data_IF_334577522326
#
_entry.id   IF_334577522326
#
_cell.length_a   1.000
_cell.length_b   1.000
_cell.length_c   1.000
_cell.angle_alpha   90.00
_cell.angle_beta   90.00
_cell.angle_gamma   90.00
#
_symmetry.space_group_name_H-M   'P 1'
#
loop_
_entity.id
_entity.type
_entity.pdbx_description
1 polymer ?
#
# COMPACT_ATOMS: atom_id res chain seq x y z
N UNK A 1 1.68 23.10 62.37
CA UNK A 1 2.91 21.80 62.57
C UNK A 1 4.25 22.03 61.38
N UNK A 2 4.89 21.77 62.06
CA UNK A 2 6.13 22.55 60.62
C UNK A 2 6.86 21.14 60.27
N UNK A 3 7.91 21.28 59.40
CA UNK A 3 9.19 20.13 58.72
C UNK A 3 8.67 19.96 57.45
N UNK A 4 9.04 19.67 56.06
CA UNK A 4 10.65 19.69 55.86
C UNK A 4 10.83 17.85 55.57
N UNK A 5 11.73 18.10 54.01
CA UNK A 5 12.43 17.31 53.07
C UNK A 5 11.74 16.21 52.59
N UNK A 6 11.55 16.24 51.06
CA UNK A 6 12.58 16.01 50.42
C UNK A 6 14.03 15.00 50.50
N UNK A 7 14.36 14.77 48.84
CA UNK A 7 15.42 13.23 48.81
C UNK A 7 14.96 11.92 49.17
N UNK A 8 15.28 11.37 47.87
CA UNK A 8 16.40 10.34 47.52
C UNK A 8 16.14 9.92 45.48
N UNK A 9 17.32 10.58 45.20
CA UNK A 9 17.43 10.26 44.27
C UNK A 9 18.45 8.93 43.89
N UNK A 10 17.99 7.62 42.95
CA UNK A 10 18.70 7.12 42.41
C UNK A 10 18.02 6.59 41.12
N UNK A 11 18.57 6.61 39.76
CA UNK A 11 20.20 6.83 39.24
C UNK A 11 20.00 5.43 39.03
N UNK A 12 19.26 5.26 37.60
CA UNK A 12 20.15 3.74 36.55
C UNK A 12 19.99 4.72 35.09
N UNK A 13 21.23 4.71 34.60
CA UNK A 13 22.11 5.14 33.44
C UNK A 13 21.07 3.94 32.56
N UNK A 14 20.35 4.19 31.55
CA UNK A 14 20.20 2.99 30.38
C UNK A 14 21.28 3.72 29.24
N UNK A 15 22.34 2.87 28.94
CA UNK A 15 23.10 3.36 27.93
C UNK A 15 22.08 4.04 26.46
N UNK A 16 23.46 4.55 25.61
CA UNK A 16 22.70 4.64 24.30
C UNK A 16 22.87 3.20 23.33
N UNK A 17 21.46 2.85 22.46
CA UNK A 17 21.89 1.86 21.36
C UNK A 17 22.88 2.68 20.44
N UNK A 18 23.96 2.18 20.32
CA UNK A 18 24.75 1.82 18.95
C UNK A 18 24.05 1.21 17.76
N UNK A 19 23.37 2.24 16.79
CA UNK A 19 23.09 1.71 15.62
C UNK A 19 23.72 2.02 14.54
N UNK A 20 24.57 1.21 13.77
CA UNK A 20 25.68 1.60 12.99
C UNK A 20 25.07 2.66 11.03
N UNK A 21 25.18 3.59 11.63
CA UNK A 21 25.42 4.40 10.08
C UNK A 21 26.39 3.86 9.18
N UNK A 22 25.11 2.80 7.80
CA UNK A 22 26.05 2.62 6.80
C UNK A 22 25.97 3.36 5.82
N UNK A 23 26.87 4.75 5.68
CA UNK A 23 26.71 5.37 4.54
C UNK A 23 27.50 4.63 3.19
N UNK A 24 26.61 4.55 1.74
CA UNK A 24 27.17 3.96 0.90
C UNK A 24 27.08 5.28 -0.38
N UNK A 25 28.39 5.97 -0.45
CA UNK A 25 28.62 6.50 -1.28
C UNK A 25 28.62 5.80 -3.52
N UNK A 26 28.18 6.18 -3.60
CA UNK A 26 27.95 5.59 -4.73
C UNK A 26 28.10 6.96 -6.04
N UNK A 27 29.09 7.46 -5.79
CA UNK A 27 29.72 8.33 -7.21
C UNK A 27 30.15 7.37 -8.47
N UNK A 28 29.13 7.15 -9.44
CA UNK A 28 29.36 6.31 -10.54
C UNK A 28 29.89 7.83 -11.60
N UNK A 29 30.90 7.37 -11.57
CA UNK A 29 31.84 8.04 -12.94
C UNK A 29 31.50 7.39 -14.30
N UNK A 30 31.10 7.92 -15.32
CA UNK A 30 30.85 8.51 -16.49
C UNK A 30 32.25 7.74 -17.08
N UNK A 31 32.27 6.42 -17.92
CA UNK A 31 33.53 6.22 -19.04
C UNK A 31 32.73 4.92 -20.06
N UNK A 32 33.05 6.31 -21.02
CA UNK A 32 32.95 5.93 -22.38
C UNK A 32 34.07 4.75 -23.10
N UNK A 33 33.57 4.12 -23.82
CA UNK A 33 34.76 3.30 -24.74
C UNK A 33 34.27 2.82 -25.55
N UNK A 34 35.22 3.10 -26.31
CA UNK A 34 34.80 2.84 -28.35
C UNK A 34 34.34 1.53 -28.52
N UNK A 35 33.59 1.32 -29.05
CA UNK A 35 33.14 0.22 -29.53
C UNK A 35 34.03 0.00 -32.06
N UNK A 36 35.08 -0.81 -31.61
CA UNK A 36 35.63 -1.26 -33.03
C UNK A 36 34.78 -2.33 -33.48
N UNK A 37 34.82 -2.04 -35.06
CA UNK A 37 33.91 -2.98 -35.72
C UNK A 37 34.78 -4.30 -35.59
N UNK A 38 34.10 -5.77 -35.53
CA UNK A 38 34.12 -6.78 -36.64
C UNK A 38 35.53 -7.39 -36.64
N UNK A 39 35.59 -9.12 -36.80
CA UNK A 39 34.38 -9.89 -37.63
C UNK A 39 34.24 -10.88 -37.18
N UNK A 40 33.14 -11.55 -37.73
CA UNK A 40 32.39 -12.50 -38.30
C UNK A 40 33.42 -13.97 -38.45
N UNK A 41 33.31 -15.22 -37.37
CA UNK A 41 32.88 -16.32 -37.83
C UNK A 41 32.95 -17.92 -36.71
N UNK A 42 31.89 -18.11 -37.22
CA UNK A 42 31.53 -19.77 -36.56
C UNK A 42 31.93 -20.21 -35.35
N UNK A 43 30.73 -21.11 -34.56
CA UNK A 43 31.00 -22.37 -34.02
C UNK A 43 31.07 -22.09 -32.46
N UNK A 44 29.76 -22.23 -31.90
CA UNK A 44 29.51 -23.78 -31.22
C UNK A 44 28.40 -23.84 -30.95
N UNK A 45 27.42 -24.61 -30.29
CA UNK A 45 26.49 -24.76 -30.21
C UNK A 45 26.65 -25.06 -28.46
N UNK A 46 26.05 -24.49 -27.63
CA UNK A 46 25.66 -24.57 -26.26
C UNK A 46 24.28 -24.79 -26.08
N UNK A 47 23.58 -26.11 -25.56
CA UNK A 47 22.34 -26.94 -25.32
C UNK A 47 22.32 -26.16 -23.61
N UNK A 48 21.12 -25.80 -23.45
CA UNK A 48 20.98 -25.18 -22.29
C UNK A 48 20.29 -26.45 -21.88
N UNK A 49 21.00 -27.09 -20.58
CA UNK A 49 20.44 -28.15 -20.35
C UNK A 49 18.96 -27.60 -19.39
N UNK A 50 17.28 -27.29 -19.52
CA UNK A 50 16.58 -27.45 -18.08
C UNK A 50 16.49 -28.19 -17.26
N UNK A 51 17.06 -28.49 -16.07
CA UNK A 51 17.17 -29.11 -14.95
C UNK A 51 16.04 -29.23 -14.82
N UNK A 52 15.27 -30.31 -15.27
CA UNK A 52 13.93 -30.31 -14.33
C UNK A 52 13.59 -32.26 -14.61
N UNK A 53 13.22 -32.02 -13.57
CA UNK A 53 13.26 -33.95 -13.50
C UNK A 53 12.04 -34.94 -13.33
N UNK A 54 12.27 -36.17 -14.20
CA UNK A 54 11.50 -37.32 -14.84
C UNK A 54 10.43 -37.32 -13.76
N UNK A 55 9.36 -37.49 -14.63
CA UNK A 55 8.38 -38.19 -14.30
C UNK A 55 8.11 -39.13 -15.42
N UNK A 56 8.13 -40.44 -15.44
CA UNK A 56 8.14 -41.50 -15.97
C UNK A 56 6.76 -41.41 -17.01
N UNK A 57 7.34 -40.86 -18.32
CA UNK A 57 5.86 -41.21 -19.14
C UNK A 57 6.08 -42.51 -19.96
N UNK A 58 5.73 -43.33 -19.66
CA UNK A 58 6.15 -44.14 -20.45
C UNK A 58 4.87 -44.02 -22.43
N UNK A 59 5.88 -44.34 -23.30
CA UNK A 59 4.99 -44.34 -24.80
C UNK A 59 3.85 -44.52 -24.86
N UNK A 60 3.14 -43.68 -25.79
CA UNK A 60 2.30 -44.53 -26.69
C UNK A 60 1.62 -43.64 -27.65
N UNK A 61 1.91 -43.84 -29.14
CA UNK A 61 1.13 -43.08 -30.21
C UNK A 61 -0.15 -43.38 -30.37
N UNK A 62 -0.96 -42.93 -30.82
CA UNK A 62 -2.39 -43.24 -31.43
C UNK A 62 -3.53 -42.82 -30.23
N UNK A 63 -3.70 -41.54 -30.72
CA UNK A 63 -4.99 -41.42 -30.26
C UNK A 63 -5.82 -40.95 -31.97
N UNK A 64 -6.47 -41.99 -32.14
CA UNK A 64 -7.63 -41.68 -33.27
C UNK A 64 -8.33 -40.43 -33.12
N UNK A 65 -8.57 -39.82 -33.66
CA UNK A 65 -9.97 -38.93 -33.90
C UNK A 65 -11.07 -39.67 -33.58
N UNK A 66 -11.27 -39.34 -32.32
CA UNK A 66 -12.90 -39.82 -32.08
C UNK A 66 -13.74 -38.67 -32.29
N UNK A 67 -14.34 -38.95 -33.58
CA UNK A 67 -15.90 -38.32 -34.65
C UNK A 67 -16.97 -38.55 -32.90
N UNK A 68 -16.67 -37.75 -32.45
CA UNK A 68 -18.43 -38.18 -31.57
C UNK A 68 -19.58 -37.78 -32.35
N UNK A 69 -19.82 -38.99 -32.55
CA UNK A 69 -21.38 -39.23 -33.02
C UNK A 69 -22.53 -38.57 -32.13
N UNK A 70 -22.46 -37.39 -32.29
CA UNK A 70 -23.72 -36.78 -31.53
C UNK A 70 -25.16 -37.44 -31.78
N UNK A 71 -25.56 -38.41 -31.06
CA UNK A 71 -27.06 -38.99 -31.35
C UNK A 71 -27.63 -38.06 -30.79
N UNK A 72 -28.49 -37.52 -31.36
CA UNK A 72 -29.65 -36.78 -31.38
C UNK A 72 -31.03 -37.99 -30.13
N UNK A 73 -30.86 -37.44 -29.71
CA UNK A 73 -31.44 -38.18 -28.60
C UNK A 73 -32.61 -37.96 -28.87
N UNK A 74 -33.24 -38.67 -29.06
CA UNK A 74 -35.11 -38.08 -29.91
C UNK A 74 -35.76 -37.95 -28.15
N UNK A 75 -36.43 -36.37 -28.11
CA UNK A 75 -37.42 -36.32 -27.43
C UNK A 75 -38.27 -37.12 -27.48
N UNK A 76 -38.98 -38.23 -26.40
CA UNK A 76 -40.08 -39.23 -26.46
C UNK A 76 -41.15 -38.28 -25.88
N UNK A 77 -41.72 -37.90 -27.00
CA UNK A 77 -43.21 -37.58 -26.89
C UNK A 77 -44.04 -38.04 -25.48
N UNK A 78 -44.11 -36.84 -24.79
CA UNK A 78 -44.93 -37.91 -23.27
C UNK A 78 -46.15 -38.44 -24.15
N UNK A 79 -46.09 -39.63 -23.89
CA UNK A 79 -47.66 -40.50 -23.99
C UNK A 79 -47.47 -40.75 -22.53
N UNK A 80 -48.87 -40.41 -22.06
CA UNK A 80 -49.34 -41.02 -20.21
C UNK A 80 -49.11 -42.20 -20.20
N UNK A 81 -47.95 -42.14 -19.22
CA UNK A 81 -47.55 -43.54 -18.66
C UNK A 81 -47.85 -42.99 -16.88
N UNK A 82 -48.56 -43.60 -15.75
CA UNK A 82 -49.12 -43.81 -14.57
C UNK A 82 -47.46 -43.63 -13.59
N UNK A 83 -48.63 -43.20 -13.05
CA UNK A 83 -47.06 -43.10 -10.72
C UNK A 83 -46.04 -43.34 -11.02
N UNK A 84 -45.33 -42.38 -11.19
CA UNK A 84 -43.91 -42.25 -10.97
C UNK A 84 -43.36 -43.59 -9.73
N UNK A 85 -42.48 -43.93 -10.41
CA UNK A 85 -42.21 -44.72 -9.18
C UNK A 85 -41.07 -44.17 -8.53
N UNK A 86 -41.13 -44.32 -6.77
CA UNK A 86 -40.26 -43.26 -6.22
C UNK A 86 -38.87 -44.06 -6.48
N UNK A 87 -38.10 -42.87 -7.07
CA UNK A 87 -36.68 -42.98 -7.13
C UNK A 87 -35.71 -43.71 -6.28
N UNK A 88 -36.19 -45.09 -6.62
CA UNK A 88 -34.82 -46.06 -5.77
C UNK A 88 -33.59 -45.57 -5.38
N UNK A 89 -33.24 -44.84 -4.03
CA UNK A 89 -31.82 -44.62 -3.65
C UNK A 89 -30.81 -45.75 -4.21
N UNK A 90 -29.62 -45.63 -4.60
CA UNK A 90 -28.72 -46.47 -5.23
C UNK A 90 -28.22 -47.44 -3.75
N UNK A 91 -28.58 -48.64 -3.78
CA UNK A 91 -27.98 -49.07 -2.42
C UNK A 91 -26.47 -49.46 -2.07
N UNK A 92 -25.73 -48.33 -2.61
CA UNK A 92 -24.20 -48.29 -2.29
C UNK A 92 -24.02 -46.81 -2.57
N UNK A 93 -23.38 -46.32 -1.40
CA UNK A 93 -22.52 -44.82 -0.58
C UNK A 93 -21.61 -45.34 -1.21
N UNK A 94 -20.86 -43.74 -1.52
CA UNK A 94 -19.41 -43.61 -2.38
C UNK A 94 -18.43 -43.93 -1.49
N UNK A 95 -18.55 -44.07 -0.22
CA UNK A 95 -17.76 -44.70 0.89
C UNK A 95 -17.02 -46.00 1.25
N UNK A 96 -18.09 -46.91 -0.19
CA UNK A 96 -17.89 -48.08 0.36
C UNK A 96 -17.22 -48.74 -1.32
N UNK A 97 -17.07 -47.97 -2.07
CA UNK A 97 -15.82 -48.03 -3.64
C UNK A 97 -14.70 -47.98 -3.24
N UNK A 98 -13.96 -48.89 -4.13
CA UNK A 98 -12.47 -48.78 -4.04
C UNK A 98 -11.74 -47.43 -4.62
N UNK A 99 -10.19 -47.11 -4.30
CA UNK A 99 -9.98 -45.78 -4.74
C UNK A 99 -9.95 -46.31 -6.30
N UNK A 100 -9.36 -47.28 -6.68
CA UNK A 100 -9.84 -47.60 -8.56
C UNK A 100 -11.08 -47.46 -8.86
N UNK A 101 -11.99 -47.91 -8.56
CA UNK A 101 -13.45 -47.78 -8.99
C UNK A 101 -13.73 -46.31 -8.93
N UNK A 102 -13.68 -45.26 -7.73
CA UNK A 102 -13.83 -43.82 -7.91
C UNK A 102 -12.61 -43.22 -8.83
N UNK A 103 -11.87 -43.57 -9.23
CA UNK A 103 -11.11 -43.16 -10.25
C UNK A 103 -11.07 -43.21 -11.38
N UNK A 104 -11.87 -44.60 -12.01
CA UNK A 104 -12.36 -45.32 -13.18
C UNK A 104 -13.67 -44.51 -13.39
N UNK A 105 -14.30 -43.79 -12.37
CA UNK A 105 -16.07 -43.16 -12.72
C UNK A 105 -15.75 -41.61 -12.31
N UNK A 106 -14.75 -41.82 -12.19
CA UNK A 106 -14.53 -39.98 -11.82
C UNK A 106 -14.80 -39.29 -10.90
N UNK A 107 -15.47 -39.89 -9.48
CA UNK A 107 -15.74 -39.67 -8.17
C UNK A 107 -14.80 -38.94 -7.50
N UNK A 108 -13.86 -38.41 -7.72
CA UNK A 108 -12.54 -38.13 -6.66
C UNK A 108 -12.66 -37.07 -6.55
N UNK A 109 -13.32 -36.62 -4.90
CA UNK A 109 -13.61 -35.36 -4.41
C UNK A 109 -12.42 -34.11 -4.46
N UNK A 110 -10.47 -35.24 -4.27
CA UNK A 110 -9.81 -34.44 -4.52
C UNK A 110 -9.38 -33.24 -5.62
N UNK A 111 -10.21 -34.10 -6.83
CA UNK A 111 -10.07 -32.63 -7.86
C UNK A 111 -10.31 -31.88 -7.73
N UNK A 112 -11.85 -31.82 -7.46
CA UNK A 112 -12.78 -30.97 -7.06
C UNK A 112 -12.58 -30.22 -5.61
N UNK A 113 -12.36 -30.16 -4.78
CA UNK A 113 -11.26 -29.59 -3.67
C UNK A 113 -9.84 -29.05 -3.79
N UNK A 114 -8.98 -29.62 -4.88
CA UNK A 114 -7.82 -28.45 -5.88
C UNK A 114 -8.53 -27.81 -6.69
N UNK A 115 -9.30 -27.97 -7.32
CA UNK A 115 -9.75 -26.47 -7.93
C UNK A 115 -10.46 -25.84 -7.16
N UNK A 116 -11.37 -26.35 -6.37
CA UNK A 116 -11.93 -24.72 -5.40
C UNK A 116 -10.53 -24.20 -4.59
N UNK A 117 -9.37 -24.78 -3.99
CA UNK A 117 -8.45 -24.13 -3.35
C UNK A 117 -7.73 -23.31 -4.63
N UNK A 118 -7.57 -23.68 -5.27
CA UNK A 118 -6.91 -23.21 -6.94
C UNK A 118 -7.48 -21.66 -7.28
N UNK A 119 -8.89 -21.96 -7.39
CA UNK A 119 -9.84 -20.96 -7.44
C UNK A 119 -9.50 -19.68 -6.57
N UNK A 120 -9.78 -20.09 -4.75
CA UNK A 120 -9.82 -19.30 -3.66
C UNK A 120 -8.67 -18.97 -4.01
N UNK A 121 -7.02 -19.21 -4.28
CA UNK A 121 -5.81 -18.49 -4.18
C UNK A 121 -6.30 -17.68 -5.48
N UNK A 122 -6.30 -17.89 -6.58
CA UNK A 122 -6.38 -17.27 -7.25
C UNK A 122 -7.50 -15.84 -6.83
N UNK A 123 -8.52 -15.92 -6.44
CA UNK A 123 -9.51 -14.71 -6.14
C UNK A 123 -8.59 -13.99 -4.88
N UNK A 124 -8.38 -14.76 -3.77
CA UNK A 124 -7.28 -13.84 -3.19
C UNK A 124 -6.36 -13.31 -3.75
N UNK A 125 -5.79 -13.80 -4.66
CA UNK A 125 -4.24 -13.34 -4.84
C UNK A 125 -4.83 -11.87 -5.82
N UNK A 126 -5.85 -12.16 -6.67
CA UNK A 126 -5.89 -10.81 -7.88
C UNK A 126 -6.85 -9.66 -6.49
N UNK A 127 -7.23 -10.28 -5.83
CA UNK A 127 -7.77 -9.50 -4.46
C UNK A 127 -6.69 -8.36 -3.86
N UNK A 128 -5.29 -9.63 -3.36
CA UNK A 128 -4.39 -8.49 -3.10
C UNK A 128 -3.63 -7.50 -4.07
N UNK A 129 -3.76 -8.36 -5.21
CA UNK A 129 -3.10 -7.15 -6.01
C UNK A 129 -4.17 -5.97 -6.25
N UNK A 130 -5.20 -5.96 -6.47
CA UNK A 130 -6.32 -4.55 -6.90
C UNK A 130 -5.91 -3.65 -5.54
N UNK A 131 -5.36 -4.55 -4.32
CA UNK A 131 -5.58 -3.97 -2.53
C UNK A 131 -4.59 -2.86 -3.01
N UNK A 132 -3.33 -3.92 -3.32
CA UNK A 132 -1.68 -2.86 -3.58
C UNK A 132 -1.67 -2.07 -4.29
N UNK A 133 -2.57 -2.44 -5.71
CA UNK A 133 -2.92 -1.44 -6.31
C UNK A 133 -3.34 -0.48 -6.65
N UNK A 134 -4.54 -0.01 -5.69
CA UNK A 134 -4.93 0.62 -5.11
C UNK A 134 -4.43 2.02 -4.33
N UNK A 135 -3.64 0.86 -3.47
CA UNK A 135 -2.55 1.56 -2.63
C UNK A 135 -1.80 2.98 -2.91
N UNK A 136 -0.95 2.07 -4.03
CA UNK A 136 0.14 2.74 -4.81
C UNK A 136 -0.83 4.00 -5.90
N UNK A 137 -1.84 3.73 -6.34
CA UNK A 137 -2.26 4.69 -6.76
C UNK A 137 -2.74 6.24 -6.03
N UNK A 138 -2.92 5.47 -4.94
CA UNK A 138 -3.47 7.24 -3.82
C UNK A 138 -1.89 8.02 -3.90
N UNK A 139 -2.21 8.93 -4.61
CA UNK A 139 -0.85 9.96 -5.06
C UNK A 139 -0.57 10.15 -3.24
N UNK A 140 0.87 10.84 -3.23
CA UNK A 140 1.05 12.28 -1.94
C UNK A 140 0.39 13.34 -2.24
N UNK A 141 0.27 13.96 -1.10
CA UNK A 141 -0.31 14.90 -0.83
C UNK A 141 1.43 16.17 -1.12
N UNK A 142 0.54 16.86 -2.15
CA UNK A 142 1.67 17.69 -2.32
C UNK A 142 1.88 18.81 -1.53
N UNK A 143 2.50 19.87 -1.93
CA UNK A 143 2.57 21.42 -1.05
C UNK A 143 3.39 22.36 -1.45
N UNK A 144 2.92 23.41 -1.21
CA UNK A 144 3.99 24.80 -1.71
C UNK A 144 3.81 26.05 -1.29
N UNK A 145 4.21 26.47 -0.16
CA UNK A 145 4.08 27.94 -0.06
C UNK A 145 4.39 28.50 -0.96
N UNK A 146 3.80 29.73 -1.36
CA UNK A 146 3.76 30.58 -2.63
C UNK A 146 4.10 32.01 -2.59
N UNK A 147 3.77 32.58 -1.04
CA UNK A 147 3.70 33.76 -0.51
C UNK A 147 3.80 33.54 1.13
N UNK A 148 4.89 34.52 1.58
CA UNK A 148 4.59 35.04 2.83
C UNK A 148 5.00 36.77 3.23
N UNK A 149 4.38 36.92 4.31
CA UNK A 149 4.47 38.31 4.41
C UNK A 149 4.04 38.54 6.26
N UNK A 150 5.31 39.54 6.84
CA UNK A 150 4.49 39.98 8.03
C UNK A 150 4.09 41.05 8.14
N UNK A 151 2.89 41.10 8.38
CA UNK A 151 1.76 42.38 8.32
C UNK A 151 2.15 43.27 9.76
N UNK A 152 2.24 42.23 10.79
CA UNK A 152 1.95 43.53 12.12
C UNK A 152 2.96 42.72 12.80
N UNK A 153 3.21 42.61 14.48
CA UNK A 153 3.89 42.76 15.15
C UNK A 153 3.87 41.15 15.81
N UNK A 154 1.93 41.41 16.04
CA UNK A 154 1.63 40.12 16.13
C UNK A 154 0.51 39.05 15.03
N UNK A 155 0.99 39.25 13.85
CA UNK A 155 0.38 38.38 12.58
C UNK A 155 1.36 38.45 11.28
N UNK A 156 1.55 37.12 10.53
CA UNK A 156 1.98 36.77 9.61
C UNK A 156 0.54 36.31 8.75
N UNK A 157 1.00 36.85 7.62
CA UNK A 157 0.22 35.87 6.51
C UNK A 157 1.07 34.78 5.51
N UNK A 158 0.10 34.04 4.80
CA UNK A 158 0.67 32.78 4.30
C UNK A 158 -0.36 32.78 3.42
N UNK A 159 0.02 32.37 1.81
CA UNK A 159 -0.32 31.98 0.87
C UNK A 159 0.37 30.22 0.14
N UNK A 160 -0.12 29.18 0.51
CA UNK A 160 -0.22 28.34 -0.10
C UNK A 160 -0.63 27.54 -0.56
N UNK A 161 -0.54 26.36 -1.65
CA UNK A 161 -1.32 25.29 -2.56
C UNK A 161 -0.98 24.40 -2.01
N UNK A 162 -2.36 23.17 -1.72
CA UNK A 162 -2.02 22.10 -1.35
C UNK A 162 -3.17 21.03 -2.66
N UNK A 163 -2.20 20.33 -2.96
CA UNK A 163 -2.82 19.07 -4.06
C UNK A 163 -2.61 17.95 -3.58
N UNK A 164 -3.96 17.17 -3.93
CA UNK A 164 -4.18 15.87 -2.87
C UNK A 164 -5.35 15.18 -3.77
N UNK A 165 -5.60 13.98 -3.59
CA UNK A 165 -7.00 13.29 -4.03
C UNK A 165 -7.82 13.80 -3.30
N UNK A 166 -9.06 14.57 -3.99
CA UNK A 166 -10.63 15.03 -3.15
C UNK A 166 -11.12 14.40 -2.50
N UNK A 167 -10.96 12.93 -2.12
CA UNK A 167 -11.70 11.96 -1.41
C UNK A 167 -10.81 12.85 0.44
N UNK A 168 -9.65 12.81 -0.12
CA UNK A 168 -8.36 12.98 1.17
C UNK A 168 -8.99 13.86 2.33
N UNK A 169 -9.25 13.92 3.45
CA UNK A 169 -9.07 15.18 4.26
C UNK A 169 -7.32 15.38 4.86
N UNK A 170 -6.75 16.70 4.69
CA UNK A 170 -5.29 16.77 4.70
C UNK A 170 -5.05 17.72 5.95
N UNK A 171 -3.72 17.49 6.84
CA UNK A 171 -4.16 18.85 7.93
C UNK A 171 -2.72 19.31 7.16
N UNK A 172 -2.26 20.56 7.58
CA UNK A 172 -1.42 21.26 7.35
C UNK A 172 -0.71 21.91 8.22
N UNK A 173 0.77 21.68 8.33
CA UNK A 173 1.08 22.53 9.70
C UNK A 173 1.82 23.98 9.18
N UNK A 174 1.57 24.98 9.61
CA UNK A 174 2.35 26.29 9.63
C UNK A 174 3.24 26.76 10.95
N UNK A 175 4.74 27.19 10.63
CA UNK A 175 5.06 27.56 11.88
C UNK A 175 5.95 28.90 11.48
N UNK A 176 5.71 30.04 12.22
CA UNK A 176 6.54 31.24 11.91
C UNK A 176 7.74 31.04 12.74
N UNK A 177 8.74 31.92 12.92
CA UNK A 177 10.14 31.44 13.30
C UNK A 177 10.56 32.94 13.37
N UNK A 178 11.21 33.41 14.58
CA UNK A 178 11.92 35.30 14.35
C UNK A 178 13.50 34.63 13.60
N UNK A 179 13.69 35.69 14.26
CA UNK A 179 15.78 35.66 13.93
C UNK A 179 16.87 34.62 14.74
N UNK A 180 16.16 33.92 15.56
CA UNK A 180 17.22 33.39 16.47
C UNK A 180 16.34 31.37 15.48
N UNK A 181 15.76 31.51 15.13
CA UNK A 181 14.57 30.06 14.74
C UNK A 181 13.50 29.92 15.81
N UNK A 182 13.17 30.36 16.84
CA UNK A 182 12.54 30.30 17.50
C UNK A 182 11.21 30.10 17.39
N UNK A 183 9.90 29.40 17.68
CA UNK A 183 9.08 29.61 17.07
C UNK A 183 7.88 30.57 17.64
N UNK A 184 7.50 31.41 17.16
CA UNK A 184 6.25 32.78 17.71
C UNK A 184 4.95 32.56 16.86
N UNK A 185 5.02 31.48 16.36
CA UNK A 185 3.50 30.99 15.75
C UNK A 185 3.42 29.73 15.56
N UNK A 186 2.22 28.74 15.45
CA UNK A 186 2.13 27.22 15.26
C UNK A 186 0.77 27.17 14.91
N UNK A 187 0.33 26.46 14.04
CA UNK A 187 -0.91 26.51 13.37
C UNK A 187 -1.51 25.11 12.91
N UNK A 188 -2.17 24.45 13.17
CA UNK A 188 -2.74 22.88 12.71
C UNK A 188 -4.00 23.54 11.44
N UNK A 189 -4.09 23.25 10.70
CA UNK A 189 -4.96 23.29 9.26
C UNK A 189 -5.16 22.52 8.79
N UNK A 190 -6.85 22.25 9.03
CA UNK A 190 -7.64 21.31 8.73
C UNK A 190 -8.17 21.55 7.09
N UNK A 191 -7.77 21.33 6.32
CA UNK A 191 -8.19 20.75 5.17
C UNK A 191 -9.56 19.93 4.78
N UNK A 192 -10.96 20.17 4.79
CA UNK A 192 -11.60 18.75 4.76
C UNK A 192 -11.50 18.26 2.79
N UNK A 193 -12.35 17.26 2.70
CA UNK A 193 -12.63 16.65 1.73
C UNK A 193 -12.87 17.37 0.76
N UNK A 194 -12.36 17.30 -0.64
CA UNK A 194 -12.88 18.53 -2.14
C UNK A 194 -12.14 18.26 -3.09
N UNK A 195 -12.05 19.59 -3.25
CA UNK A 195 -10.86 19.67 -4.81
C UNK A 195 -9.50 19.24 -4.53
N UNK A 196 -8.82 18.48 -5.68
CA UNK A 196 -7.47 17.85 -5.75
C UNK A 196 -6.60 19.08 -5.74
N UNK A 197 -7.07 20.41 -6.07
CA UNK A 197 -5.95 21.62 -5.82
C UNK A 197 -6.77 22.47 -5.08
N UNK A 198 -6.72 23.61 -3.84
CA UNK A 198 -6.32 24.12 -2.79
C UNK A 198 -5.45 25.13 -2.64
N UNK A 199 -6.41 26.49 -2.88
CA UNK A 199 -5.36 27.73 -2.54
C UNK A 199 -5.70 28.24 -1.09
N UNK A 200 -4.59 27.87 0.02
CA UNK A 200 -5.00 28.27 1.18
C UNK A 200 -3.72 29.43 1.57
N UNK A 201 -5.21 30.62 1.84
CA UNK A 201 -4.84 32.03 2.50
C UNK A 201 -4.73 32.11 4.00
N UNK A 202 -4.23 32.14 4.86
CA UNK A 202 -4.00 31.88 6.35
C UNK A 202 -3.39 33.15 7.09
N UNK A 203 -3.74 33.45 7.96
CA UNK A 203 -3.46 34.69 8.43
C UNK A 203 -2.88 34.04 10.09
N UNK A 204 -1.97 33.43 10.40
CA UNK A 204 -1.02 33.02 11.60
C UNK A 204 -0.57 34.33 12.79
N UNK A 205 -1.54 33.73 14.17
CA UNK A 205 -1.45 34.72 14.97
C UNK A 205 0.36 34.51 15.64
N UNK A 206 1.14 35.41 15.63
CA UNK A 206 2.21 35.50 16.35
C UNK A 206 2.19 35.83 18.03
N UNK A 207 3.29 35.64 18.43
CA UNK A 207 3.41 36.18 20.09
C UNK A 207 4.68 37.33 20.05
N UNK A 208 5.29 37.51 18.94
CA UNK A 208 6.82 37.99 18.75
C UNK A 208 6.69 38.43 17.12
N UNK A 209 7.26 39.22 16.65
CA UNK A 209 7.74 39.25 15.14
C UNK A 209 8.01 38.26 14.53
N UNK A 210 7.27 38.04 13.54
CA UNK A 210 8.00 37.25 12.75
C UNK A 210 8.99 37.64 11.98
N UNK A 211 10.33 36.25 11.73
CA UNK A 211 11.19 36.54 10.63
C UNK A 211 11.26 35.57 9.27
N UNK A 212 10.34 34.36 9.28
CA UNK A 212 10.34 33.61 8.28
C UNK A 212 8.65 32.71 8.92
N UNK A 213 8.27 32.51 8.00
CA UNK A 213 7.17 31.44 7.73
C UNK A 213 7.33 30.22 6.55
N UNK A 214 6.88 29.32 7.47
CA UNK A 214 7.25 27.84 6.59
C UNK A 214 5.88 27.23 6.12
N UNK A 215 5.25 25.88 5.67
CA UNK A 215 4.47 25.07 5.79
C UNK A 215 5.70 23.87 6.22
N UNK A 216 5.66 23.36 7.26
CA UNK A 216 6.21 22.36 7.80
C UNK A 216 5.95 20.82 6.97
N UNK A 217 4.47 20.40 7.01
CA UNK A 217 4.48 19.11 6.01
C UNK A 217 2.58 19.33 5.76
N UNK A 218 2.37 18.99 4.56
CA UNK A 218 0.91 19.04 4.61
C UNK A 218 0.18 17.07 4.38
N UNK A 219 0.02 16.51 5.15
CA UNK A 219 -0.34 14.80 5.06
C UNK A 219 -1.78 14.88 5.63
N UNK A 220 -2.38 13.33 5.05
CA UNK A 220 -3.54 13.24 5.00
C UNK A 220 -3.68 13.06 6.81
N UNK A 221 -4.51 12.90 7.70
CA UNK A 221 -5.19 13.08 9.42
C UNK A 221 -4.38 11.81 9.82
N UNK A 222 -4.61 11.10 9.23
CA UNK A 222 -3.63 9.59 9.59
C UNK A 222 -2.14 9.22 9.46
N UNK A 223 -1.95 9.64 8.37
CA UNK A 223 -0.43 9.89 8.12
C UNK A 223 0.30 11.15 8.68
N UNK A 224 -0.30 12.12 9.92
CA UNK A 224 0.83 13.08 10.04
C UNK A 224 1.68 13.12 10.81
N UNK A 225 2.86 13.47 10.70
CA UNK A 225 3.79 13.63 11.32
C UNK A 225 4.68 14.89 11.14
N UNK A 226 4.44 16.20 12.10
CA UNK A 226 5.29 16.82 12.12
C UNK A 226 5.54 17.34 13.50
N UNK A 227 6.73 18.27 13.70
CA UNK A 227 7.80 18.47 14.94
C UNK A 227 7.00 19.11 15.76
N UNK A 228 6.48 19.23 17.02
CA UNK A 228 5.41 19.66 18.20
C UNK A 228 6.33 21.18 17.66
N UNK A 229 5.02 22.41 18.17
CA UNK A 229 6.09 23.57 18.31
C UNK A 229 7.05 23.99 19.50
N UNK A 230 7.86 24.71 19.57
CA UNK A 230 9.00 25.04 20.00
C UNK A 230 8.95 26.32 20.71
N UNK A 231 8.19 26.79 21.66
CA UNK A 231 8.36 27.63 21.77
C UNK A 231 9.28 28.05 23.34
N UNK A 232 9.46 29.35 24.07
CA UNK A 232 10.35 29.74 24.96
C UNK A 232 9.48 28.85 26.25
N UNK A 233 10.10 28.57 26.81
CA UNK A 233 9.18 28.09 28.42
C UNK A 233 8.78 29.31 29.10
N UNK A 234 7.41 28.90 29.87
CA UNK A 234 6.33 30.31 29.53
C UNK A 234 5.28 30.79 28.89
N UNK A 235 5.55 30.61 27.48
CA UNK A 235 4.86 31.49 26.30
C UNK A 235 3.87 30.33 26.25
N UNK A 236 2.41 30.05 26.19
CA UNK A 236 1.34 29.50 25.45
C UNK A 236 1.30 29.52 24.18
N UNK A 237 0.63 28.54 22.93
CA UNK A 237 0.66 28.86 21.56
C UNK A 237 -0.09 29.75 21.72
N UNK A 238 -0.45 31.15 20.73
CA UNK A 238 -1.63 31.27 20.26
C UNK A 238 -2.62 31.24 19.54
N UNK A 239 -4.10 31.79 20.09
CA UNK A 239 -4.93 30.84 19.33
C UNK A 239 -4.86 31.27 18.00
N UNK A 240 -5.22 29.99 17.06
CA UNK A 240 -5.33 30.31 15.47
C UNK A 240 -6.79 30.43 15.04
N UNK A 241 -7.27 30.46 13.89
CA UNK A 241 -6.26 31.53 12.94
C UNK A 241 -6.24 33.37 14.00
N UNK A 242 -5.73 34.14 13.25
CA UNK A 242 -5.53 35.36 13.66
C UNK A 242 -6.84 36.30 13.50
N UNK A 243 -8.07 36.87 14.28
CA UNK A 243 -8.79 37.18 14.20
C UNK A 243 -9.62 38.82 14.62
N UNK A 244 -8.01 39.43 14.40
CA UNK A 244 -7.81 40.82 14.61
C UNK A 244 -7.80 41.03 16.26
N UNK A 245 -7.15 41.89 16.49
CA UNK A 245 -8.00 42.91 18.17
C UNK A 245 -9.56 42.76 18.42
#
# INVERSE_FOLDING_TARGET
MAHLQDANRIGHFSLPNRVDALVLDDTAHRGVQDVTALPARAGDDHDFYPLIDVLCGRRGPLAGLIIGMRVNRHQAKKFGHGSSLPPMGSPFSRDQLSPEMRERYGLDKRRLTTVVIAIVAIVAFLGAMAYVGAMLLRGDVQFLLLRWTVVEDDRADATFEVRRDGADAVVCVLRAQDSKRIDVGYAEIDIPPGEGYTLVNYSLRTVAPAFTVEVLTCARTDELRAPGPQFPPGIAVPEQPWTGP
#
